data_IF_624053529190
#
_entry.id   IF_624053529190
#
_cell.length_a   1.000
_cell.length_b   1.000
_cell.length_c   1.000
_cell.angle_alpha   90.00
_cell.angle_beta   90.00
_cell.angle_gamma   90.00
#
_symmetry.space_group_name_H-M   'P 1'
#
loop_
_entity.id
_entity.type
_entity.pdbx_description
1 polymer ?
#
# COMPACT_ATOMS: atom_id res chain seq x y z
N UNK A 1 -0.88 -31.51 7.08
CA UNK A 1 0.25 -29.87 6.25
C UNK A 1 -0.30 -28.34 7.14
N UNK A 2 0.56 -28.46 8.29
CA UNK A 2 -0.19 -27.24 8.91
C UNK A 2 1.14 -26.24 9.47
N UNK A 3 1.93 -26.40 8.29
CA UNK A 3 2.89 -26.05 8.14
C UNK A 3 3.57 -24.12 7.10
N UNK A 4 1.85 -23.68 6.49
CA UNK A 4 1.82 -22.50 6.20
C UNK A 4 1.23 -21.63 7.31
N UNK A 5 2.22 -20.86 7.83
CA UNK A 5 1.92 -20.14 8.24
C UNK A 5 0.26 -18.74 7.79
N UNK A 6 -0.79 -19.07 8.34
CA UNK A 6 -1.68 -18.49 7.43
C UNK A 6 -1.60 -16.98 7.02
N UNK A 7 -1.96 -16.45 5.79
CA UNK A 7 -1.17 -15.13 5.34
C UNK A 7 -2.62 -14.60 4.66
N UNK A 8 -2.85 -12.85 4.75
CA UNK A 8 -3.87 -12.43 4.36
C UNK A 8 -3.96 -12.09 2.65
N UNK A 9 -5.22 -12.37 2.36
CA UNK A 9 -5.37 -12.56 0.67
C UNK A 9 -4.10 -11.28 -0.04
N UNK A 10 -3.65 -11.83 -1.16
CA UNK A 10 -2.60 -10.76 -1.93
C UNK A 10 -1.03 -10.21 -0.97
N UNK A 11 -0.96 -10.59 0.05
CA UNK A 11 -0.12 -10.29 1.27
C UNK A 11 1.62 -10.22 0.38
N UNK A 12 2.49 -9.52 0.57
CA UNK A 12 3.76 -9.37 0.37
C UNK A 12 4.50 -8.07 0.69
N UNK A 13 5.75 -8.34 0.44
CA UNK A 13 6.84 -7.36 0.39
C UNK A 13 6.34 -6.75 -1.03
N UNK A 14 6.86 -5.43 -1.39
CA UNK A 14 6.45 -4.57 -2.36
C UNK A 14 7.94 -4.39 -2.72
N UNK A 15 9.03 -4.64 -2.24
CA UNK A 15 10.51 -4.72 -2.41
C UNK A 15 10.38 -6.49 -3.00
N UNK A 16 10.15 -7.13 -2.55
CA UNK A 16 10.54 -8.86 -3.35
C UNK A 16 9.57 -8.69 -4.25
N UNK A 17 8.61 -8.22 -4.11
CA UNK A 17 7.48 -8.35 -5.48
C UNK A 17 7.69 -7.45 -6.47
N UNK A 18 8.51 -6.09 -6.22
CA UNK A 18 9.25 -5.66 -7.33
C UNK A 18 10.27 -6.89 -8.11
N UNK A 19 11.58 -7.46 -7.28
CA UNK A 19 12.07 -8.62 -7.81
C UNK A 19 12.43 -9.83 -8.40
N UNK A 20 10.83 -9.90 -7.71
CA UNK A 20 9.70 -11.09 -8.77
C UNK A 20 9.63 -10.52 -10.12
N UNK A 21 9.12 -9.48 -10.29
CA UNK A 21 9.02 -8.90 -11.11
C UNK A 21 9.53 -8.29 -12.53
N UNK A 22 10.88 -7.50 -12.07
CA UNK A 22 11.77 -7.45 -13.23
C UNK A 22 12.92 -7.41 -12.78
N UNK A 23 13.47 -8.14 -12.15
CA UNK A 23 14.57 -9.10 -11.69
C UNK A 23 15.74 -8.20 -10.85
N UNK A 24 14.96 -6.99 -10.37
CA UNK A 24 15.90 -5.89 -9.26
C UNK A 24 14.86 -4.72 -8.61
N UNK A 25 14.90 -4.43 -7.11
CA UNK A 25 14.10 -3.73 -6.58
C UNK A 25 15.66 -2.99 -6.12
N UNK A 26 15.27 -1.48 -6.23
CA UNK A 26 15.89 0.30 -5.73
C UNK A 26 14.91 -0.07 -4.21
N UNK A 27 13.88 -0.73 -3.51
CA UNK A 27 13.23 -0.46 -2.42
C UNK A 27 13.87 -1.31 -0.83
N UNK A 28 14.17 -1.02 -0.03
CA UNK A 28 14.51 -1.73 0.92
C UNK A 28 12.83 -2.65 1.42
N UNK A 29 13.67 -4.35 1.46
CA UNK A 29 12.99 -5.29 1.90
C UNK A 29 12.61 -4.98 3.35
N UNK A 30 11.53 -5.43 3.93
CA UNK A 30 10.97 -5.31 5.08
C UNK A 30 10.18 -4.13 5.37
N UNK A 31 10.61 -3.17 4.63
CA UNK A 31 9.62 -1.88 4.76
C UNK A 31 8.48 -1.70 4.31
N UNK A 32 7.98 -1.87 3.40
CA UNK A 32 6.28 -1.78 3.02
C UNK A 32 6.03 -3.08 2.35
N UNK A 33 4.89 -3.19 2.89
CA UNK A 33 4.04 -4.57 3.13
C UNK A 33 2.70 -4.60 2.26
N UNK A 34 1.75 -5.08 1.35
CA UNK A 34 0.51 -5.24 1.08
C UNK A 34 -0.38 -6.11 0.96
N UNK A 35 -1.88 -6.10 1.50
CA UNK A 35 -2.39 -6.96 1.59
C UNK A 35 -4.03 -6.91 1.58
N UNK A 36 -4.39 -8.01 2.22
CA UNK A 36 -6.17 -7.85 2.69
C UNK A 36 -6.29 -7.86 4.30
N UNK A 37 -7.90 -8.22 4.60
CA UNK A 37 -8.22 -8.01 5.64
C UNK A 37 -7.49 -9.25 5.89
N UNK A 38 -7.28 -9.21 7.27
CA UNK A 38 -5.96 -9.60 8.15
C UNK A 38 -7.15 -10.19 10.05
N UNK A 39 -8.10 -10.31 9.53
CA UNK A 39 -9.15 -10.11 10.93
C UNK A 39 -8.81 -11.69 11.79
N UNK A 40 -8.02 -12.78 10.93
CA UNK A 40 -7.65 -13.96 12.08
C UNK A 40 -6.33 -13.94 12.71
N UNK A 41 -5.25 -13.05 11.80
CA UNK A 41 -4.15 -12.49 12.75
C UNK A 41 -4.00 -12.15 13.79
N UNK A 42 -5.09 -10.99 13.84
CA UNK A 42 -5.22 -9.83 14.75
C UNK A 42 -5.77 -11.05 15.79
N UNK A 43 -6.76 -12.14 16.17
CA UNK A 43 -7.26 -12.40 17.15
C UNK A 43 -6.10 -13.51 17.83
N UNK A 44 -5.35 -13.82 17.08
CA UNK A 44 -4.20 -14.85 17.26
C UNK A 44 -3.01 -14.40 17.82
N UNK A 45 -2.44 -13.17 17.76
CA UNK A 45 -1.61 -12.38 18.32
C UNK A 45 -0.36 -12.28 16.96
N UNK A 46 -0.69 -12.45 16.14
CA UNK A 46 0.19 -13.49 15.03
C UNK A 46 0.79 -12.54 13.93
N UNK A 47 1.25 -11.14 14.39
CA UNK A 47 1.89 -9.90 13.60
C UNK A 47 2.49 -10.49 12.85
N UNK A 48 3.40 -11.85 12.87
CA UNK A 48 4.33 -12.19 12.11
C UNK A 48 3.65 -12.76 10.72
N UNK A 49 2.54 -12.89 10.74
CA UNK A 49 1.64 -13.38 9.53
C UNK A 49 1.47 -12.10 8.35
N UNK A 50 1.24 -10.94 8.80
CA UNK A 50 1.56 -9.35 8.05
C UNK A 50 3.18 -8.73 7.96
N UNK A 51 3.78 -9.85 8.39
CA UNK A 51 5.39 -9.15 7.83
C UNK A 51 5.81 -7.97 9.94
N UNK A 52 5.67 -8.56 10.56
CA UNK A 52 5.53 -7.88 11.92
C UNK A 52 5.48 -6.21 11.88
N UNK A 53 4.42 -5.70 11.17
CA UNK A 53 4.23 -4.30 11.16
C UNK A 53 4.12 -3.12 12.68
N UNK A 54 4.29 -2.31 12.54
CA UNK A 54 4.87 -1.20 13.61
C UNK A 54 4.09 -0.01 12.95
N UNK A 55 3.95 0.21 11.92
CA UNK A 55 2.46 0.98 10.96
C UNK A 55 1.41 -0.15 10.61
N UNK A 56 0.52 -0.02 10.58
CA UNK A 56 -1.01 -0.23 10.22
C UNK A 56 -1.37 0.81 9.36
N UNK A 57 -1.62 0.65 8.03
CA UNK A 57 -2.53 1.82 7.67
C UNK A 57 -4.43 0.67 7.19
N UNK A 58 -5.06 1.12 7.65
CA UNK A 58 -5.92 0.39 6.91
C UNK A 58 -6.92 1.41 5.97
N UNK A 59 -7.52 0.86 5.14
CA UNK A 59 -8.50 1.66 3.85
C UNK A 59 -9.22 1.66 3.23
N UNK A 60 -9.78 0.09 3.95
CA UNK A 60 -11.35 -0.16 4.17
C UNK A 60 -12.06 0.92 4.31
N UNK A 61 -13.45 0.99 4.19
CA UNK A 61 -14.94 1.71 4.68
C UNK A 61 -14.76 1.32 5.71
N UNK A 62 -14.24 -0.34 6.99
CA UNK A 62 -14.76 -0.08 7.61
C UNK A 62 -13.65 -0.53 8.47
N UNK A 63 -13.47 0.58 10.05
CA UNK A 63 -12.12 0.42 10.94
C UNK A 63 -11.95 -1.06 11.26
N UNK A 64 -10.85 -1.15 11.43
CA UNK A 64 -10.76 -3.03 12.22
C UNK A 64 -11.09 -2.77 13.72
N UNK A 65 -11.16 -3.71 14.02
CA UNK A 65 -11.56 -4.03 15.74
C UNK A 65 -10.04 -4.08 16.81
N UNK A 66 -10.25 -2.08 16.79
CA UNK A 66 -8.39 -1.91 17.48
C UNK A 66 -8.75 -2.25 18.66
N UNK A 67 -9.38 -2.09 19.08
CA UNK A 67 -9.25 -2.80 20.96
C UNK A 67 -8.22 -3.72 21.20
N UNK A 68 -7.84 -4.82 20.60
CA UNK A 68 -6.49 -5.50 20.62
C UNK A 68 -5.01 -5.30 19.86
N UNK A 69 -4.87 -4.15 19.49
CA UNK A 69 -3.55 -2.81 19.07
C UNK A 69 -3.23 -2.63 20.85
N UNK A 70 -3.69 -2.25 21.57
CA UNK A 70 -3.32 -1.64 22.17
C UNK A 70 -2.29 -2.72 23.12
N UNK A 71 -2.13 -3.64 23.05
CA UNK A 71 -0.85 -4.53 23.62
C UNK A 71 0.53 -4.65 23.02
N UNK A 72 0.44 -3.93 21.66
CA UNK A 72 1.56 -4.10 20.60
C UNK A 72 1.77 -2.14 20.81
N UNK A 73 2.98 -2.45 20.34
CA UNK A 73 3.72 -1.13 20.44
C UNK A 73 3.79 -0.66 18.91
N UNK A 74 2.28 -0.50 18.31
CA UNK A 74 2.22 0.00 16.71
C UNK A 74 1.05 1.25 16.50
N UNK A 75 1.50 1.32 15.69
CA UNK A 75 0.65 3.05 15.22
C UNK A 75 -0.23 2.05 14.44
N UNK A 76 -1.36 2.19 14.59
CA UNK A 76 -2.91 2.35 13.52
C UNK A 76 -3.36 3.40 12.95
N UNK A 77 -3.16 3.34 11.94
CA UNK A 77 -4.22 4.57 11.28
C UNK A 77 -5.14 3.92 10.26
N UNK A 78 -6.25 4.66 10.30
CA UNK A 78 -7.67 4.11 9.10
C UNK A 78 -7.84 5.30 8.34
N UNK A 79 -7.85 5.80 7.02
CA UNK A 79 -7.84 6.36 6.10
C UNK A 79 -8.68 5.65 5.06
N UNK A 80 -10.18 5.93 5.32
CA UNK A 80 -11.43 4.92 4.47
C UNK A 80 -11.51 6.24 3.50
N UNK A 81 -11.88 5.58 2.28
CA UNK A 81 -12.26 5.87 0.83
C UNK A 81 -13.93 5.82 1.08
N UNK A 82 -14.49 7.19 0.71
CA UNK A 82 -16.28 7.36 0.60
C UNK A 82 -16.55 7.00 -0.59
N UNK A 83 -16.03 6.93 -1.52
CA UNK A 83 -16.24 6.34 -3.26
C UNK A 83 -17.63 5.05 -3.60
N UNK A 84 -17.10 4.35 -2.15
CA UNK A 84 -17.85 2.71 -2.49
C UNK A 84 -17.28 1.96 -4.00
N UNK A 85 -17.91 1.49 -4.70
CA UNK A 85 -17.33 0.76 -6.10
C UNK A 85 -16.26 1.64 -6.92
N UNK A 86 -16.51 3.22 -6.41
CA UNK A 86 -15.37 3.70 -7.48
C UNK A 86 -14.45 4.23 -6.82
N UNK A 87 -13.83 3.83 -6.09
CA UNK A 87 -13.09 3.60 -5.23
C UNK A 87 -11.27 4.00 -5.71
N UNK A 88 -11.16 3.51 -7.12
CA UNK A 88 -9.99 3.12 -8.04
C UNK A 88 -9.90 4.55 -9.31
N UNK A 89 -11.05 5.01 -9.21
CA UNK A 89 -11.31 5.96 -10.08
C UNK A 89 -10.61 7.03 -10.21
N UNK A 90 -9.40 7.77 -10.22
CA UNK A 90 -8.30 8.63 -9.53
C UNK A 90 -8.43 10.05 -10.29
N UNK A 91 -9.19 9.83 -11.47
CA UNK A 91 -9.46 11.10 -12.45
C UNK A 91 -10.85 11.79 -11.30
N UNK A 92 -11.21 11.06 -10.19
CA UNK A 92 -12.56 11.51 -9.34
C UNK A 92 -11.80 11.97 -8.60
N UNK A 93 -12.85 13.83 -8.29
CA UNK A 93 -12.32 14.68 -7.18
C UNK A 93 -11.69 13.89 -5.46
N UNK A 94 -12.69 13.39 -5.35
CA UNK A 94 -13.25 12.85 -3.82
C UNK A 94 -12.22 11.41 -3.79
N UNK A 95 -11.40 10.82 -4.38
CA UNK A 95 -10.23 9.89 -4.58
C UNK A 95 -9.25 10.26 -4.75
N UNK A 96 -9.47 11.44 -5.75
CA UNK A 96 -8.03 12.40 -5.66
C UNK A 96 -7.35 13.03 -3.96
N UNK A 97 -8.55 13.50 -3.16
CA UNK A 97 -8.79 13.84 -1.71
C UNK A 97 -8.23 12.96 -0.70
N UNK A 98 -8.61 11.45 -1.09
CA UNK A 98 -8.34 10.00 -0.34
C UNK A 98 -6.97 10.02 -0.80
N UNK A 99 -6.19 10.24 -1.77
CA UNK A 99 -5.11 9.34 -2.16
C UNK A 99 -4.03 10.72 -1.57
N UNK A 100 -4.90 11.78 -1.55
CA UNK A 100 -3.61 13.11 -1.00
C UNK A 100 -3.34 12.87 0.92
N UNK A 101 -4.91 11.77 1.28
CA UNK A 101 -4.75 12.07 2.41
C UNK A 101 -4.03 11.00 3.37
N UNK A 102 -4.15 9.70 2.05
CA UNK A 102 -3.07 8.50 1.95
C UNK A 102 -1.68 8.62 2.02
N UNK A 103 -1.21 9.49 1.21
CA UNK A 103 0.12 9.78 0.75
C UNK A 103 0.68 10.91 1.71
N UNK A 104 -0.11 11.72 2.19
CA UNK A 104 0.10 12.80 3.53
C UNK A 104 0.61 11.93 4.27
N UNK A 105 -0.28 11.24 5.26
CA UNK A 105 0.03 10.04 6.09
C UNK A 105 1.24 9.42 5.86
N UNK A 106 1.05 8.96 4.80
CA UNK A 106 2.81 7.98 5.00
C UNK A 106 3.91 8.41 4.10
N UNK A 107 3.99 9.46 3.55
CA UNK A 107 5.02 10.21 4.13
C UNK A 107 5.08 11.26 4.80
N UNK A 108 4.54 11.31 6.07
CA UNK A 108 4.86 11.98 7.36
C UNK A 108 5.34 10.69 8.54
N UNK A 109 5.24 9.55 7.91
CA UNK A 109 6.35 8.21 8.86
C UNK A 109 7.67 8.60 8.88
N UNK A 110 8.35 8.24 9.96
CA UNK A 110 9.96 7.91 10.22
C UNK A 110 9.69 6.28 10.06
N UNK A 111 11.52 6.54 10.23
CA UNK A 111 12.09 5.11 9.77
C UNK A 111 11.57 4.23 10.91
N UNK A 112 11.55 4.28 12.20
CA UNK A 112 11.67 3.57 13.06
C UNK A 112 9.60 3.40 13.67
N UNK A 113 9.01 3.85 12.83
CA UNK A 113 7.46 3.57 12.24
C UNK A 113 7.03 2.16 11.30
N UNK A 114 8.43 1.93 10.79
CA UNK A 114 8.28 0.70 9.39
C UNK A 114 8.47 -0.42 10.29
N UNK A 115 8.40 -1.68 9.87
CA UNK A 115 7.69 -1.82 8.54
C UNK A 115 5.96 -1.13 8.68
N UNK A 116 5.42 -1.06 7.53
CA UNK A 116 4.15 -0.46 6.98
C UNK A 116 3.29 -1.20 6.36
N UNK A 117 2.36 -2.04 6.85
CA UNK A 117 1.51 -2.57 6.35
C UNK A 117 0.05 -2.08 5.62
N UNK A 118 0.01 -2.09 4.53
CA UNK A 118 -1.35 -1.41 3.68
C UNK A 118 -1.99 -1.77 3.28
N UNK A 119 -3.54 -1.91 3.34
CA UNK A 119 -4.40 -3.32 3.56
C UNK A 119 -5.96 -2.59 2.82
N UNK A 120 -6.37 -3.34 2.00
CA UNK A 120 -8.18 -3.12 2.00
C UNK A 120 -8.66 -4.63 2.50
N UNK A 121 -9.79 -4.74 1.48
CA UNK A 121 -10.50 -5.99 1.52
C UNK A 121 -9.90 -6.97 1.02
N UNK A 122 -9.51 -7.07 0.00
CA UNK A 122 -8.61 -8.05 -1.02
C UNK A 122 -6.94 -7.98 -1.06
N UNK A 123 -7.26 -7.02 -1.07
CA UNK A 123 -5.34 -6.33 -1.28
C UNK A 123 -4.89 -6.16 -2.71
N UNK A 124 -6.24 -5.95 -3.63
CA UNK A 124 -5.85 -5.43 -5.28
C UNK A 124 -6.13 -4.58 -5.32
N UNK A 125 -7.38 -3.81 -5.18
CA UNK A 125 -8.27 -2.33 -6.30
C UNK A 125 -7.38 -1.02 -5.35
N UNK A 126 -7.91 -0.99 -4.06
CA UNK A 126 -7.78 0.33 -3.52
C UNK A 126 -5.81 0.55 -3.02
N UNK A 127 -5.90 -1.03 -2.57
CA UNK A 127 -4.21 -1.36 -1.77
C UNK A 127 -3.33 -1.19 -3.25
N UNK A 128 -3.72 -1.75 -4.63
CA UNK A 128 -3.28 -1.54 -5.53
C UNK A 128 -3.00 0.05 -6.10
N UNK A 129 -3.51 0.51 -6.19
CA UNK A 129 -4.09 2.04 -6.53
C UNK A 129 -2.58 2.49 -5.59
N UNK A 130 -2.95 2.38 -4.29
CA UNK A 130 -2.33 3.39 -3.11
C UNK A 130 -0.70 2.98 -3.41
N UNK A 131 -0.58 1.58 -3.91
CA UNK A 131 0.82 0.99 -3.62
C UNK A 131 1.50 1.39 -5.04
N UNK A 132 0.61 1.05 -6.06
CA UNK A 132 1.40 1.68 -7.26
C UNK A 132 1.73 3.57 -7.44
N UNK A 133 0.99 4.10 -6.58
CA UNK A 133 1.30 5.67 -6.64
C UNK A 133 2.41 5.93 -5.88
N UNK A 134 2.62 5.16 -4.70
CA UNK A 134 4.15 4.95 -3.80
C UNK A 134 5.27 4.64 -4.99
N UNK A 135 4.94 3.29 -5.51
CA UNK A 135 6.09 2.74 -6.53
C UNK A 135 6.67 3.93 -7.37
N UNK A 136 5.09 4.37 -7.98
CA UNK A 136 5.65 6.06 -8.90
C UNK A 136 6.63 7.40 -8.26
N UNK A 137 5.91 7.17 -6.93
CA UNK A 137 7.24 8.19 -6.17
C UNK A 137 8.52 7.67 -5.67
N UNK A 138 8.43 6.57 -5.75
CA UNK A 138 10.07 6.02 -5.48
C UNK A 138 10.63 5.73 -6.68
N UNK A 139 9.94 6.27 -7.94
CA UNK A 139 10.60 6.14 -9.08
C UNK A 139 10.71 5.09 -10.42
N UNK A 140 10.07 3.99 -9.68
CA UNK A 140 9.66 2.84 -9.96
C UNK A 140 8.50 3.08 -11.36
N UNK A 141 9.49 2.70 -12.86
CA UNK A 141 8.51 2.84 -14.06
C UNK A 141 7.01 2.35 -14.05
N UNK A 142 5.89 3.20 -14.93
CA UNK A 142 4.85 2.61 -14.60
C UNK A 142 4.53 1.33 -15.12
N UNK A 143 5.18 0.78 -16.16
CA UNK A 143 5.27 -0.75 -16.75
C UNK A 143 5.42 -1.72 -15.66
N UNK A 144 6.52 -1.80 -14.91
CA UNK A 144 7.17 -2.07 -13.79
C UNK A 144 5.55 -2.45 -12.69
N UNK A 145 5.40 -1.13 -12.22
CA UNK A 145 4.04 -0.83 -10.87
C UNK A 145 3.13 -1.82 -11.62
N UNK A 146 2.63 -2.00 -12.99
CA UNK A 146 1.51 -2.45 -13.39
C UNK A 146 1.77 -3.98 -13.38
N UNK A 147 3.12 -4.65 -13.96
CA UNK A 147 3.64 -5.68 -13.29
C UNK A 147 3.34 -6.08 -11.83
N UNK A 148 3.59 -5.65 -11.14
CA UNK A 148 3.49 -5.85 -9.42
C UNK A 148 2.14 -5.69 -9.10
N UNK A 149 1.50 -4.78 -9.19
CA UNK A 149 0.03 -5.15 -9.46
C UNK A 149 -0.67 -6.29 -9.88
N UNK A 150 -0.32 -6.44 -11.24
CA UNK A 150 -1.28 -7.65 -11.90
C UNK A 150 -0.65 -9.06 -11.10
N UNK A 151 0.17 -9.24 -10.15
CA UNK A 151 0.29 -10.21 -9.39
C UNK A 151 -0.72 -10.53 -8.44
N UNK A 152 -1.48 -9.46 -8.20
CA UNK A 152 -2.44 -9.60 -7.30
C UNK A 152 -3.56 -11.11 -7.75
N UNK A 153 -4.21 -11.62 -7.00
CA UNK A 153 -5.02 -12.40 -8.06
C UNK A 153 -6.19 -11.61 -7.46
N UNK A 154 -7.43 -12.38 -7.99
CA UNK A 154 -9.58 -11.92 -7.62
C UNK A 154 -9.03 -10.13 -7.49
N UNK A 155 -9.98 -9.67 -8.43
CA UNK A 155 -9.97 -8.32 -8.61
C UNK A 155 -10.77 -8.34 -10.18
N UNK A 156 -11.08 -7.39 -10.51
CA UNK A 156 -12.14 -6.64 -11.95
C UNK A 156 -11.08 -6.29 -12.45
N UNK A 157 -10.32 -5.23 -12.18
CA UNK A 157 -9.54 -4.04 -12.92
C UNK A 157 -8.50 -4.70 -13.31
N UNK A 158 -9.10 -4.37 -14.76
CA UNK A 158 -8.13 -5.00 -16.08
C UNK A 158 -6.92 -3.70 -16.29
N UNK A 159 -5.45 -4.25 -16.42
CA UNK A 159 -4.31 -3.70 -17.12
C UNK A 159 -4.25 -2.22 -17.63
N UNK A 160 -5.85 -1.79 -18.38
CA UNK A 160 -6.17 -0.75 -19.02
C UNK A 160 -6.76 0.11 -18.21
N UNK A 161 -7.21 -0.38 -16.94
CA UNK A 161 -7.93 0.90 -15.84
C UNK A 161 -6.85 0.67 -14.96
N UNK A 162 -6.10 0.00 -14.92
CA UNK A 162 -4.77 0.02 -13.75
C UNK A 162 -4.20 1.20 -14.53
N UNK A 163 -3.43 1.39 -15.48
CA UNK A 163 -2.56 2.24 -16.42
C UNK A 163 -3.43 3.76 -16.20
N UNK A 164 -5.17 3.73 -16.47
CA UNK A 164 -5.78 5.30 -16.55
C UNK A 164 -5.52 5.26 -14.98
N UNK A 165 -5.82 4.66 -13.96
CA UNK A 165 -6.08 5.35 -12.46
C UNK A 165 -4.34 5.97 -12.14
N UNK A 166 -3.45 5.45 -12.52
CA UNK A 166 -1.98 5.77 -12.63
C UNK A 166 -1.32 6.80 -13.36
N UNK A 167 -2.20 7.29 -14.13
CA UNK A 167 -1.64 8.08 -15.47
C UNK A 167 -1.72 9.61 -15.04
N UNK A 168 -2.01 9.91 -13.58
CA UNK A 168 -2.45 11.27 -12.83
C UNK A 168 -1.00 11.41 -12.42
N UNK A 169 0.00 10.22 -12.07
CA UNK A 169 1.23 10.24 -11.35
C UNK A 169 1.96 9.91 -11.66
N UNK A 170 2.11 9.75 -13.11
CA UNK A 170 2.88 8.74 -13.75
C UNK A 170 4.25 9.63 -14.32
N UNK A 171 4.27 10.72 -13.75
CA UNK A 171 5.53 11.65 -14.29
C UNK A 171 5.68 12.58 -13.00
N UNK A 172 7.13 13.00 -12.67
CA UNK A 172 7.57 13.81 -11.80
C UNK A 172 6.67 15.26 -11.49
N UNK A 173 6.55 15.96 -12.85
CA UNK A 173 5.38 16.75 -12.73
C UNK A 173 4.45 16.44 -12.45
N UNK A 174 3.53 15.60 -12.54
CA UNK A 174 2.44 15.53 -12.34
C UNK A 174 2.64 14.51 -10.45
N UNK A 175 2.93 14.15 -10.22
CA UNK A 175 3.03 13.94 -8.82
C UNK A 175 3.12 15.15 -7.77
N UNK A 176 4.15 15.83 -8.48
CA UNK A 176 4.27 16.85 -7.64
C UNK A 176 2.79 17.88 -7.79
N UNK A 177 2.74 17.65 -9.45
CA UNK A 177 1.26 18.59 -9.31
C UNK A 177 -0.22 18.22 -8.35
N UNK A 178 -0.01 16.56 -8.41
CA UNK A 178 -1.35 16.00 -7.36
C UNK A 178 -0.75 15.64 -5.74
N UNK A 179 0.14 15.96 -5.64
CA UNK A 179 0.82 15.59 -4.20
C UNK A 179 1.98 17.10 -3.57
N UNK A 180 1.13 18.44 -3.93
CA UNK A 180 1.65 19.08 -4.05
C UNK A 180 2.50 19.53 -2.27
N UNK A 181 1.70 19.19 -1.17
CA UNK A 181 1.70 19.09 0.39
C UNK A 181 2.38 17.76 1.04
N UNK A 182 2.81 16.78 0.32
CA UNK A 182 3.08 15.47 0.50
C UNK A 182 4.91 15.57 0.62
N UNK A 183 5.35 14.94 1.82
CA UNK A 183 6.88 15.12 1.79
C UNK A 183 7.32 13.82 0.65
N UNK A 184 7.45 14.29 -0.28
CA UNK A 184 7.93 12.69 -1.16
C UNK A 184 9.45 12.32 -0.84
N UNK A 185 10.34 13.46 -0.47
CA UNK A 185 11.84 13.20 -0.29
C UNK A 185 11.82 12.06 1.09
N UNK A 186 11.18 12.36 2.16
CA UNK A 186 10.73 11.52 2.87
C UNK A 186 10.27 9.85 2.72
N UNK A 187 9.63 9.99 1.97
CA UNK A 187 9.62 8.52 1.30
C UNK A 187 10.90 8.11 0.73
N UNK A 188 11.23 8.85 -0.35
CA UNK A 188 12.32 8.44 -0.76
C UNK A 188 13.79 7.71 0.11
N UNK A 189 13.92 8.74 0.71
CA UNK A 189 14.96 8.17 2.08
C UNK A 189 15.07 6.99 3.05
N UNK A 190 13.39 6.82 3.73
CA UNK A 190 13.02 5.93 4.34
C UNK A 190 13.17 4.62 3.34
N UNK A 191 12.52 4.46 2.24
CA UNK A 191 11.91 3.00 1.67
C UNK A 191 13.08 2.76 0.10
N UNK A 192 14.07 3.89 -0.03
CA UNK A 192 14.99 3.49 -1.21
C UNK A 192 16.62 2.87 -0.71
N UNK A 193 17.00 1.92 -1.10
CA UNK A 193 18.07 1.46 -0.51
C UNK A 193 19.43 2.30 -0.99
N UNK A 194 19.91 2.88 0.00
CA UNK A 194 21.44 3.54 -0.59
C UNK A 194 22.17 2.95 -1.52
#
# INVERSE_FOLDING_TARGET
DYDRAWRPRNFRDTAESLKEACGHSRLKSGKLYRGGEFDVCFLEGQLECIGNPKTILNIRAQADRSDSFGKAKLRYEHIPTKNGPRDYETTDRNVKVWVRDVIAFVSSLKEEEYPLYVHCRSGKDRTGIIIGILLLILGVPLDIVVLEYLQSKEGKTSEAQIRKALEPYNTDLKLKNELKKCNLDNLRNVLLAN
#
